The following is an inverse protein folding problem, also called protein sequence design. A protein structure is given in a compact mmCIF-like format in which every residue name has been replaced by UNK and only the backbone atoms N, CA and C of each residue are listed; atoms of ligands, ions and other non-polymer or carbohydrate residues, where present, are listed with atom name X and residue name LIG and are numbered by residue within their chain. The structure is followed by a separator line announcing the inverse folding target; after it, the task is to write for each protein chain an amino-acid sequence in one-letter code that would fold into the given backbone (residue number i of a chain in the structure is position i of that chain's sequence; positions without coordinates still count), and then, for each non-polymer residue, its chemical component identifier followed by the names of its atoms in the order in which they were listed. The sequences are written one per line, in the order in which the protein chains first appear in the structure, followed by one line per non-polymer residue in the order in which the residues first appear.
data_IF_502694840716
#
_entry.id   IF_502694840716
#
_cell.length_a   1.000
_cell.length_b   1.000
_cell.length_c   1.000
_cell.angle_alpha   90.00
_cell.angle_beta   90.00
_cell.angle_gamma   90.00
#
_symmetry.space_group_name_H-M   'P 1'
#
loop_
_entity.id
_entity.type
_entity.pdbx_description
1 polymer ?
#
# COMPACT_ATOMS: atom_id res chain seq x y z
N UNK A 1 11.28 18.86 17.42
CA UNK A 1 10.60 18.18 15.73
C UNK A 1 9.06 19.06 15.44
N UNK A 2 9.19 19.39 14.48
CA UNK A 2 8.24 20.19 13.43
C UNK A 2 7.36 19.03 12.99
N UNK A 3 6.33 19.88 12.17
CA UNK A 3 5.16 18.81 11.48
C UNK A 3 5.89 18.17 9.94
N UNK A 4 6.65 18.98 9.61
CA UNK A 4 7.46 19.04 8.45
C UNK A 4 8.07 17.40 8.50
N UNK A 5 9.24 17.44 9.43
CA UNK A 5 9.64 16.24 10.25
C UNK A 5 8.82 15.41 10.45
N UNK A 6 7.59 15.65 11.14
CA UNK A 6 6.94 14.54 11.55
C UNK A 6 6.29 13.62 10.24
N UNK A 7 5.66 14.37 8.90
CA UNK A 7 5.17 13.96 7.68
C UNK A 7 5.91 13.47 7.19
N UNK A 8 7.27 13.80 7.16
CA UNK A 8 9.11 13.30 6.36
C UNK A 8 9.08 11.49 6.76
N UNK A 9 9.30 11.05 8.57
CA UNK A 9 8.99 10.25 9.18
C UNK A 9 8.20 9.20 8.86
N UNK A 10 6.68 10.03 8.94
CA UNK A 10 5.68 8.85 8.14
C UNK A 10 5.83 8.48 7.14
N UNK A 11 6.36 9.55 5.70
CA UNK A 11 6.40 8.79 4.87
C UNK A 11 7.08 7.60 4.14
N UNK A 12 8.65 8.05 5.17
CA UNK A 12 9.60 7.31 5.09
C UNK A 12 9.27 5.97 5.55
N UNK A 13 8.12 5.99 6.88
CA UNK A 13 8.25 4.51 7.88
C UNK A 13 6.99 3.86 6.37
N UNK A 14 5.97 4.89 5.81
CA UNK A 14 5.07 4.02 5.24
C UNK A 14 5.79 3.58 3.39
N UNK A 15 7.46 3.47 3.46
CA UNK A 15 7.16 3.45 2.05
C UNK A 15 8.36 2.63 2.45
N UNK A 16 9.05 2.20 3.95
CA UNK A 16 9.27 0.92 3.89
C UNK A 16 8.23 -0.47 4.26
N UNK A 17 6.89 0.22 4.98
CA UNK A 17 6.21 -0.89 5.09
C UNK A 17 5.46 -1.63 3.78
N UNK A 18 5.30 -0.83 2.81
CA UNK A 18 5.23 -0.85 1.68
C UNK A 18 5.83 -1.82 0.81
N UNK A 19 7.47 -1.77 0.60
CA UNK A 19 8.58 -2.43 0.43
C UNK A 19 8.35 -4.22 1.31
N UNK A 20 7.82 -4.25 2.40
CA UNK A 20 7.70 -5.14 3.29
C UNK A 20 5.96 -6.22 3.00
N UNK A 21 4.93 -5.43 2.61
CA UNK A 21 3.76 -5.70 1.95
C UNK A 21 3.56 -5.97 0.86
N UNK A 22 4.77 -5.87 -0.22
CA UNK A 22 4.69 -6.40 -1.10
C UNK A 22 4.99 -8.02 -1.47
N UNK A 23 5.50 -8.34 0.29
CA UNK A 23 5.63 -9.88 0.51
C UNK A 23 4.39 -10.75 0.76
N UNK A 24 3.62 -9.95 1.97
CA UNK A 24 2.99 -9.64 2.73
C UNK A 24 1.80 -9.14 2.46
N UNK A 25 0.91 -9.31 1.58
CA UNK A 25 -0.46 -8.18 1.48
C UNK A 25 -1.61 -8.13 3.16
N UNK A 26 -1.23 -8.91 4.18
CA UNK A 26 -1.78 -9.16 5.05
C UNK A 26 -1.33 -8.02 6.32
N UNK A 27 0.07 -7.66 5.89
CA UNK A 27 0.34 -7.11 6.72
C UNK A 27 0.42 -5.05 6.30
N UNK A 28 -0.40 -4.67 5.36
CA UNK A 28 -0.66 -3.32 5.15
C UNK A 28 -1.62 -2.74 5.56
N UNK A 29 -1.92 -2.15 5.44
CA UNK A 29 -3.00 -0.79 6.35
C UNK A 29 -3.67 -1.03 5.07
N UNK A 30 -5.07 -0.71 5.48
CA UNK A 30 -5.81 -0.08 3.78
C UNK A 30 -5.53 1.00 2.95
N UNK A 31 -5.30 2.02 4.07
CA UNK A 31 -4.56 3.34 3.27
C UNK A 31 -3.14 2.80 2.14
N UNK A 32 -2.38 1.60 2.69
CA UNK A 32 -1.46 1.46 1.57
C UNK A 32 -1.83 0.31 1.06
N UNK A 33 -2.94 -0.43 1.03
CA UNK A 33 -3.59 -1.60 0.05
C UNK A 33 -4.06 -0.50 -1.13
N UNK A 34 -4.99 0.99 -0.98
CA UNK A 34 -4.95 1.57 -1.55
C UNK A 34 -4.66 2.25 -2.30
N UNK A 35 -3.09 2.96 -1.87
CA UNK A 35 -2.06 3.65 -2.76
C UNK A 35 -1.14 2.63 -3.60
N UNK A 36 -1.51 1.11 -3.03
CA UNK A 36 -0.83 0.09 -3.94
C UNK A 36 -1.71 -0.31 -4.80
N UNK A 37 -2.85 0.00 -4.89
CA UNK A 37 -3.74 -0.39 -5.93
C UNK A 37 -3.41 1.08 -7.49
N UNK A 38 -3.59 2.28 -6.63
CA UNK A 38 -3.46 3.52 -7.47
C UNK A 38 -2.14 2.99 -8.19
N UNK A 39 -0.82 2.98 -7.66
CA UNK A 39 0.16 3.16 -8.10
C UNK A 39 0.60 1.67 -9.44
N UNK A 40 -0.03 0.75 -8.88
CA UNK A 40 0.11 -0.67 -9.68
C UNK A 40 -0.46 -0.65 -10.84
N UNK A 41 -1.99 0.35 -10.90
CA UNK A 41 -2.56 0.65 -11.97
C UNK A 41 -1.63 2.30 -13.07
N UNK A 42 -1.78 2.60 -12.36
CA UNK A 42 -0.75 4.02 -12.65
C UNK A 42 0.71 3.50 -13.62
N UNK A 43 1.44 2.06 -12.96
CA UNK A 43 2.33 1.94 -13.81
C UNK A 43 2.52 0.78 -14.37
N UNK A 44 0.98 0.46 -15.15
CA UNK A 44 0.36 -0.01 -16.46
C UNK A 44 1.02 -1.86 -15.93
N UNK A 45 0.51 -1.79 -14.66
CA UNK A 45 0.86 -3.35 -14.55
C UNK A 45 -0.45 -3.78 -14.64
N UNK A 46 -0.20 -5.70 -15.19
CA UNK A 46 -1.11 -6.53 -15.56
C UNK A 46 -2.39 -6.47 -14.03
N UNK A 47 -3.42 -6.70 -15.24
CA UNK A 47 -4.79 -6.93 -14.22
C UNK A 47 -4.84 -7.78 -13.12
N UNK A 48 -3.94 -9.25 -12.98
CA UNK A 48 -3.66 -10.20 -12.10
C UNK A 48 -2.71 -9.59 -10.45
N UNK A 49 -1.97 -8.40 -11.19
CA UNK A 49 -1.45 -8.02 -10.28
C UNK A 49 -2.52 -6.78 -8.83
N UNK A 50 -2.99 -6.11 -9.77
CA UNK A 50 -4.01 -5.08 -9.49
C UNK A 50 -5.07 -6.02 -8.45
N UNK A 51 -5.18 -7.22 -9.49
CA UNK A 51 -6.29 -7.95 -8.70
C UNK A 51 -6.00 -8.38 -7.21
N UNK A 52 -4.56 -8.94 -6.70
CA UNK A 52 -4.40 -9.34 -5.74
C UNK A 52 -4.50 -8.45 -4.56
N UNK A 53 -4.27 -7.10 -5.07
CA UNK A 53 -4.66 -6.43 -4.06
C UNK A 53 -5.53 -5.83 -3.06
N UNK A 54 -6.70 -5.66 -4.66
CA UNK A 54 -8.80 -5.36 -4.48
C UNK A 54 -8.87 -7.30 -3.67
N UNK A 55 -8.23 -8.01 -3.72
CA UNK A 55 -8.66 -9.13 -2.91
C UNK A 55 -8.95 -9.06 -1.61
N UNK A 56 -7.36 -8.50 -1.57
CA UNK A 56 -7.52 -8.53 0.10
C UNK A 56 -8.00 -7.16 0.91
N UNK A 57 -8.29 -6.28 0.13
CA UNK A 57 -9.15 -5.51 0.43
C UNK A 57 -11.04 -5.81 0.63
N UNK A 58 -11.07 -6.61 -0.22
CA UNK A 58 -12.18 -7.15 -0.38
C UNK A 58 -12.87 -8.01 1.04
N UNK A 59 -11.96 -8.72 1.07
CA UNK A 59 -11.70 -10.00 2.31
C UNK A 59 -11.87 -9.33 3.69
N UNK A 60 -11.20 -8.13 3.98
CA UNK A 60 -11.44 -7.28 4.87
C UNK A 60 -12.78 -6.73 5.29
N UNK A 61 -13.98 -6.39 4.29
CA UNK A 61 -15.03 -5.98 4.84
C UNK A 61 -15.91 -6.99 4.05
N UNK A 62 -16.02 -7.94 3.60
CA UNK A 62 -16.74 -8.73 3.85
C UNK A 62 -16.71 -9.76 4.98
#
# INVERSE_FOLDING_TARGET
MTDAERARRYRESQAKRLVKGRRNLQDLTDSLLLEQIRRTIANGSTKRTVARYVTELARRYA
#
